data_IF_279067863396
#
_entry.id   IF_279067863396
#
_cell.length_a   1.000
_cell.length_b   1.000
_cell.length_c   1.000
_cell.angle_alpha   90.00
_cell.angle_beta   90.00
_cell.angle_gamma   90.00
#
_symmetry.space_group_name_H-M   'P 1'
#
loop_
_entity.id
_entity.type
_entity.pdbx_description
1 polymer ?
#
# COMPACT_ATOMS: atom_id res chain seq x y z
N UNK A 1 -37.72 -61.04 20.94
CA UNK A 1 -37.53 -60.27 19.80
C UNK A 1 -36.09 -59.67 19.63
N UNK A 2 -34.89 -60.01 19.31
CA UNK A 2 -34.14 -60.90 18.23
C UNK A 2 -33.94 -60.50 17.06
N UNK A 3 -33.10 -59.70 16.54
CA UNK A 3 -31.52 -60.50 17.09
C UNK A 3 -30.14 -59.34 16.34
N UNK A 4 -29.13 -59.58 17.48
CA UNK A 4 -27.84 -60.19 16.91
C UNK A 4 -27.48 -60.30 15.33
N UNK A 5 -26.17 -60.11 14.86
CA UNK A 5 -25.06 -59.76 15.24
C UNK A 5 -24.00 -59.28 14.03
N UNK A 6 -22.77 -58.59 14.18
CA UNK A 6 -21.53 -59.38 14.31
C UNK A 6 -20.78 -58.26 14.01
N UNK A 7 -19.57 -58.18 14.49
CA UNK A 7 -17.86 -57.80 13.75
C UNK A 7 -17.12 -59.45 13.94
N UNK A 8 -16.25 -59.82 13.46
CA UNK A 8 -14.72 -58.54 13.36
C UNK A 8 -13.64 -58.52 12.30
N UNK A 9 -12.46 -58.64 12.51
CA UNK A 9 -11.29 -58.50 11.97
C UNK A 9 -10.94 -58.16 10.41
N UNK A 10 -9.87 -57.80 9.91
CA UNK A 10 -8.45 -57.53 10.30
C UNK A 10 -7.86 -58.57 9.66
N UNK A 11 -7.12 -58.62 8.80
CA UNK A 11 -6.25 -58.99 7.73
C UNK A 11 -5.57 -57.93 6.40
N UNK A 12 -4.34 -57.48 6.54
CA UNK A 12 -2.97 -57.52 6.27
C UNK A 12 -2.77 -58.40 5.21
N UNK A 13 -2.35 -57.90 3.55
CA UNK A 13 -1.24 -58.40 3.21
C UNK A 13 -0.41 -57.11 2.76
N UNK A 14 0.94 -57.41 2.31
CA UNK A 14 2.28 -57.14 1.67
C UNK A 14 2.21 -57.09 0.39
N UNK A 15 2.42 -56.39 -0.88
CA UNK A 15 3.47 -57.44 -1.77
C UNK A 15 4.20 -56.16 -2.40
N UNK A 16 5.71 -55.95 -2.57
CA UNK A 16 6.50 -54.88 -3.11
C UNK A 16 6.39 -55.43 -4.57
N UNK A 17 6.24 -54.60 -5.68
CA UNK A 17 7.28 -54.69 -6.86
C UNK A 17 7.41 -53.31 -7.26
N UNK A 18 8.70 -53.84 -7.63
CA UNK A 18 9.73 -52.29 -7.75
C UNK A 18 9.53 -51.39 -9.13
N UNK A 19 10.12 -50.77 -9.39
CA UNK A 19 10.05 -49.75 -10.73
C UNK A 19 10.50 -49.86 -12.13
N UNK A 20 10.09 -50.20 -13.40
CA UNK A 20 10.92 -50.28 -14.29
C UNK A 20 11.93 -49.46 -14.99
N UNK A 21 13.05 -50.31 -15.06
CA UNK A 21 14.23 -49.42 -15.55
C UNK A 21 13.71 -49.16 -17.24
N UNK A 22 14.41 -48.06 -17.40
CA UNK A 22 15.00 -47.57 -18.45
C UNK A 22 16.02 -47.74 -19.20
N UNK A 23 16.40 -48.77 -19.72
CA UNK A 23 17.69 -48.98 -20.09
C UNK A 23 17.82 -48.50 -21.13
N UNK A 24 19.31 -47.82 -21.60
CA UNK A 24 19.71 -47.43 -22.83
C UNK A 24 20.15 -47.98 -23.18
N UNK A 25 20.51 -48.32 -24.63
CA UNK A 25 21.36 -48.98 -25.64
C UNK A 25 22.21 -47.73 -26.12
N UNK A 26 23.30 -47.80 -26.39
CA UNK A 26 24.15 -47.62 -27.55
C UNK A 26 23.94 -48.07 -28.71
N UNK A 27 24.89 -48.56 -29.44
CA UNK A 27 26.36 -47.46 -29.51
C UNK A 27 26.52 -47.46 -31.40
N UNK A 28 27.68 -46.87 -31.79
CA UNK A 28 28.21 -47.49 -33.27
C UNK A 28 27.81 -46.30 -34.08
N UNK A 29 28.57 -45.32 -34.47
CA UNK A 29 29.99 -45.51 -35.86
C UNK A 29 29.27 -45.84 -37.26
N UNK A 30 29.57 -44.87 -38.24
CA UNK A 30 31.19 -43.81 -38.19
C UNK A 30 30.20 -43.03 -39.24
N UNK A 31 31.10 -41.74 -39.42
CA UNK A 31 31.84 -40.92 -40.52
C UNK A 31 32.37 -39.57 -40.22
N UNK A 32 33.93 -39.57 -40.86
CA UNK A 32 34.68 -38.50 -41.29
C UNK A 32 34.20 -37.05 -42.20
N UNK A 33 34.15 -36.17 -41.87
CA UNK A 33 34.79 -35.42 -42.34
C UNK A 33 35.10 -34.09 -41.81
N UNK A 34 36.38 -33.83 -42.32
CA UNK A 34 37.38 -32.38 -41.58
C UNK A 34 38.41 -31.89 -43.15
N UNK A 35 38.30 -30.90 -43.49
CA UNK A 35 39.66 -30.31 -43.83
C UNK A 35 39.58 -29.24 -43.42
N UNK A 36 40.67 -29.06 -42.81
CA UNK A 36 41.02 -27.25 -42.98
C UNK A 36 42.55 -27.41 -43.67
N UNK A 37 43.20 -26.14 -43.95
CA UNK A 37 42.69 -24.43 -43.70
C UNK A 37 43.85 -23.62 -44.50
N UNK A 38 43.27 -22.27 -44.60
CA UNK A 38 43.75 -21.10 -45.78
C UNK A 38 43.01 -19.74 -44.96
N UNK A 39 43.75 -18.56 -44.94
CA UNK A 39 45.23 -18.21 -44.89
C UNK A 39 45.04 -16.76 -44.09
N UNK A 40 45.75 -15.99 -43.94
CA UNK A 40 45.91 -14.90 -43.41
C UNK A 40 46.92 -13.68 -43.70
N UNK A 41 46.90 -12.55 -44.17
CA UNK A 41 47.80 -11.27 -43.55
C UNK A 41 47.08 -10.22 -42.61
N UNK A 42 48.08 -9.98 -42.17
CA UNK A 42 49.47 -9.14 -42.25
C UNK A 42 48.94 -7.52 -41.76
N UNK A 43 49.24 -6.76 -40.55
CA UNK A 43 49.58 -5.72 -40.19
C UNK A 43 50.17 -4.72 -41.22
N UNK A 44 49.49 -3.38 -41.20
CA UNK A 44 50.13 -2.21 -41.22
C UNK A 44 50.38 -0.97 -40.35
N UNK A 45 51.10 -0.33 -39.59
CA UNK A 45 51.57 0.79 -38.96
C UNK A 45 51.32 2.05 -39.42
N UNK A 46 51.24 2.81 -38.42
CA UNK A 46 51.83 4.20 -39.09
C UNK A 46 51.63 5.02 -37.24
N UNK A 47 52.43 5.19 -36.90
CA UNK A 47 52.91 6.48 -35.32
C UNK A 47 52.05 6.92 -34.41
N UNK A 48 52.74 7.13 -33.47
CA UNK A 48 52.33 8.19 -32.08
C UNK A 48 53.10 9.29 -32.65
N UNK A 49 52.17 10.34 -32.06
CA UNK A 49 52.89 11.61 -31.46
C UNK A 49 52.04 12.31 -30.54
N UNK A 50 53.11 12.71 -29.74
CA UNK A 50 52.80 13.35 -28.32
C UNK A 50 51.31 14.74 -28.54
N UNK A 51 50.79 14.82 -27.52
CA UNK A 51 51.31 15.56 -26.36
C UNK A 51 50.58 15.44 -25.14
N UNK A 52 51.39 15.61 -24.10
CA UNK A 52 51.31 15.92 -22.66
C UNK A 52 49.60 16.37 -21.70
N UNK A 53 49.39 15.95 -20.63
CA UNK A 53 48.79 16.43 -19.92
C UNK A 53 49.71 16.92 -18.24
N UNK A 54 49.58 18.13 -17.96
CA UNK A 54 49.97 18.39 -16.62
C UNK A 54 49.59 17.71 -15.19
N UNK A 55 50.42 17.59 -14.10
CA UNK A 55 49.93 16.98 -12.99
C UNK A 55 49.35 18.35 -12.34
N UNK A 56 48.09 17.95 -11.95
CA UNK A 56 47.75 18.67 -10.57
C UNK A 56 46.93 17.75 -9.11
N UNK A 57 47.14 18.34 -8.24
CA UNK A 57 46.54 17.42 -6.86
C UNK A 57 45.57 16.91 -6.77
N UNK A 58 46.03 15.38 -6.49
CA UNK A 58 44.88 14.67 -5.52
C UNK A 58 44.87 15.42 -4.32
N UNK A 59 43.85 15.29 -3.59
CA UNK A 59 43.21 15.73 -1.87
C UNK A 59 42.85 14.31 -1.67
N UNK A 60 43.46 13.76 -0.55
CA UNK A 60 43.45 12.44 0.11
C UNK A 60 41.91 12.36 0.56
N UNK A 61 41.32 11.15 0.43
CA UNK A 61 39.83 10.75 -0.13
C UNK A 61 39.60 9.91 2.29
N UNK A 62 39.92 10.94 3.34
CA UNK A 62 39.22 10.09 4.00
C UNK A 62 37.75 9.88 3.58
N UNK A 63 37.21 8.73 3.70
CA UNK A 63 35.68 8.24 4.27
C UNK A 63 34.87 9.05 5.08
N UNK A 64 34.38 10.07 4.70
CA UNK A 64 33.44 10.37 5.82
C UNK A 64 32.35 9.56 5.37
N UNK A 65 31.24 8.55 6.26
CA UNK A 65 30.16 8.10 6.05
C UNK A 65 28.94 9.32 6.15
N UNK A 66 29.11 10.19 4.97
CA UNK A 66 28.26 11.20 4.73
C UNK A 66 27.64 12.05 2.86
N UNK A 67 27.78 11.02 2.01
CA UNK A 67 26.88 11.24 0.67
C UNK A 67 26.58 9.80 0.49
N UNK A 68 25.71 9.33 -0.31
CA UNK A 68 24.06 10.18 -1.00
C UNK A 68 23.15 9.53 -0.64
N UNK A 69 22.26 10.13 -0.27
CA UNK A 69 20.72 9.42 -0.20
C UNK A 69 20.20 10.74 -1.45
N UNK A 70 20.64 10.61 -2.66
CA UNK A 70 20.33 11.17 -3.64
C UNK A 70 18.78 10.36 -4.28
N UNK A 71 17.55 11.20 -3.49
CA UNK A 71 16.82 10.58 -4.00
C UNK A 71 16.03 10.86 -5.44
N UNK A 72 15.98 9.83 -6.57
CA UNK A 72 15.47 10.27 -8.00
C UNK A 72 14.28 10.02 -7.25
N UNK A 73 13.43 11.12 -7.68
CA UNK A 73 11.92 10.85 -7.45
C UNK A 73 11.18 10.20 -8.69
N UNK A 74 10.36 8.95 -7.89
CA UNK A 74 9.49 7.87 -8.69
C UNK A 74 8.56 8.65 -9.30
N UNK A 75 8.37 8.59 -10.29
CA UNK A 75 7.63 9.39 -11.38
C UNK A 75 6.14 9.14 -11.42
N UNK A 76 5.63 7.55 -11.86
CA UNK A 76 4.91 6.42 -11.72
C UNK A 76 5.26 5.30 -11.48
N UNK A 77 4.01 4.73 -11.14
CA UNK A 77 3.63 3.33 -10.96
C UNK A 77 3.64 2.34 -12.10
N UNK A 78 4.03 1.53 -12.60
CA UNK A 78 3.67 0.90 -13.97
C UNK A 78 3.35 -0.67 -13.16
N UNK A 79 2.07 -0.96 -13.30
CA UNK A 79 1.35 -2.18 -12.59
C UNK A 79 1.09 -3.54 -13.83
N UNK A 80 1.58 -4.75 -13.97
CA UNK A 80 0.56 -5.49 -14.84
C UNK A 80 -0.40 -6.05 -14.88
N UNK A 81 -1.41 -6.20 -15.22
CA UNK A 81 -2.78 -6.00 -15.52
C UNK A 81 -3.09 -7.64 -14.58
N UNK A 82 -2.02 -8.79 -14.46
CA UNK A 82 -2.15 -9.60 -13.91
C UNK A 82 -2.09 -9.53 -12.36
N UNK A 83 -1.29 -8.71 -11.70
CA UNK A 83 -1.13 -8.54 -10.44
C UNK A 83 -2.49 -7.30 -10.12
N UNK A 84 -2.84 -6.57 -10.72
CA UNK A 84 -4.53 -5.74 -10.53
C UNK A 84 -5.29 -7.30 -10.37
N UNK A 85 -5.87 -8.11 -11.65
CA UNK A 85 -6.57 -9.17 -10.96
C UNK A 85 -6.13 -10.16 -9.83
N UNK A 86 -4.88 -10.48 -9.46
CA UNK A 86 -4.44 -11.25 -8.54
C UNK A 86 -5.09 -10.60 -7.10
N UNK A 87 -4.89 -8.95 -7.04
CA UNK A 87 -4.92 -8.03 -5.83
C UNK A 87 -6.80 -8.03 -5.61
N UNK A 88 -7.59 -7.69 -6.74
CA UNK A 88 -8.84 -7.35 -7.21
C UNK A 88 -9.48 -9.01 -6.69
N UNK A 89 -9.01 -9.89 -7.11
CA UNK A 89 -9.34 -11.49 -6.73
C UNK A 89 -9.84 -11.86 -5.35
N UNK A 90 -8.20 -11.49 -4.61
CA UNK A 90 -8.15 -11.47 -3.35
C UNK A 90 -8.81 -10.39 -2.45
N UNK A 91 -9.02 -9.50 -2.29
CA UNK A 91 -9.51 -8.17 -1.58
C UNK A 91 -11.16 -8.45 -1.69
N UNK A 92 -11.25 -9.02 -2.91
CA UNK A 92 -12.61 -9.29 -2.78
C UNK A 92 -13.12 -10.34 -2.28
N UNK A 93 -12.31 -11.85 -2.26
CA UNK A 93 -12.53 -13.19 -1.73
C UNK A 93 -12.59 -12.55 0.25
N UNK A 94 -11.91 -11.80 0.41
CA UNK A 94 -11.38 -11.63 1.96
C UNK A 94 -12.68 -10.46 2.56
N UNK A 95 -13.34 -10.07 1.63
CA UNK A 95 -14.27 -8.76 2.08
C UNK A 95 -15.05 -9.42 3.16
N UNK A 96 -15.37 -8.96 4.26
CA UNK A 96 -15.33 -7.37 4.51
C UNK A 96 -13.89 -7.40 5.36
N UNK A 97 -13.55 -8.34 6.05
CA UNK A 97 -11.89 -8.03 6.55
C UNK A 97 -10.79 -7.76 5.35
N UNK A 98 -9.31 -6.87 5.73
CA UNK A 98 -8.87 -6.63 5.29
C UNK A 98 -7.70 -7.58 4.82
N UNK A 99 -7.53 -8.04 3.51
CA UNK A 99 -6.61 -7.99 2.92
C UNK A 99 -5.53 -7.92 2.35
N UNK A 100 -3.94 -8.43 2.91
CA UNK A 100 -2.26 -7.55 2.36
C UNK A 100 -1.80 -8.55 1.72
N UNK A 101 -0.70 -8.05 1.28
CA UNK A 101 0.19 -9.23 0.64
C UNK A 101 1.20 -8.00 0.51
N UNK A 102 2.59 -8.72 0.07
CA UNK A 102 3.62 -8.24 -0.93
C UNK A 102 3.49 -8.08 -2.49
N UNK A 103 4.31 -6.92 -2.66
CA UNK A 103 4.82 -6.76 -4.43
C UNK A 103 5.65 -6.97 -4.49
N UNK A 104 6.00 -7.49 -5.73
CA UNK A 104 7.40 -7.70 -6.49
C UNK A 104 7.69 -7.28 -7.55
N UNK A 105 8.55 -6.98 -7.88
CA UNK A 105 9.03 -5.99 -9.27
C UNK A 105 10.45 -5.88 -9.67
N UNK A 106 10.54 -4.27 -10.60
CA UNK A 106 11.66 -3.91 -11.23
C UNK A 106 12.12 -2.23 -10.82
N UNK A 107 12.59 -1.65 -10.56
CA UNK A 107 12.63 -0.26 -10.10
C UNK A 107 13.72 0.08 -11.27
N UNK A 108 13.46 0.66 -12.03
CA UNK A 108 13.62 1.65 -13.34
C UNK A 108 13.93 3.39 -13.30
N UNK A 109 14.69 3.19 -12.50
CA UNK A 109 15.11 4.68 -11.81
C UNK A 109 13.85 5.60 -11.52
N UNK A 110 12.93 5.97 -12.39
CA UNK A 110 11.98 6.77 -11.96
C UNK A 110 10.86 6.10 -12.38
N UNK A 111 10.54 4.55 -12.81
CA UNK A 111 9.57 3.86 -12.90
C UNK A 111 9.52 2.55 -11.97
N UNK A 112 8.88 2.64 -10.71
CA UNK A 112 8.54 1.19 -10.32
C UNK A 112 7.66 0.53 -11.31
N UNK A 113 8.19 -0.84 -11.82
CA UNK A 113 7.36 -2.04 -12.37
C UNK A 113 6.84 -3.20 -11.00
N UNK A 114 6.15 -2.75 -11.10
CA UNK A 114 5.12 -4.01 -10.58
C UNK A 114 4.46 -5.60 -11.01
N UNK A 115 5.11 -6.66 -11.34
CA UNK A 115 5.36 -7.55 -11.92
C UNK A 115 4.42 -8.78 -11.54
N UNK A 116 4.46 -8.92 -10.35
CA UNK A 116 4.06 -10.10 -9.49
C UNK A 116 3.87 -9.73 -8.06
N UNK A 117 2.62 -10.48 -7.19
CA UNK A 117 1.88 -10.33 -5.81
C UNK A 117 1.73 -11.37 -5.44
N UNK A 118 2.55 -11.36 -3.91
CA UNK A 118 1.79 -12.08 -3.04
C UNK A 118 0.77 -12.60 -1.51
N UNK A 119 -0.02 -13.24 -1.99
CA UNK A 119 -1.06 -12.84 -0.68
C UNK A 119 -0.16 -13.15 0.31
N UNK A 120 -0.26 -12.35 1.25
CA UNK A 120 -0.05 -12.77 3.04
C UNK A 120 -1.30 -13.70 3.56
N UNK A 121 -1.20 -14.71 4.24
CA UNK A 121 -1.85 -16.25 4.56
C UNK A 121 -3.34 -14.90 5.64
N UNK A 122 -4.12 -14.65 5.24
CA UNK A 122 -5.41 -14.16 6.11
C UNK A 122 -5.52 -15.34 7.62
N UNK A 123 -5.85 -14.92 8.48
CA UNK A 123 -5.81 -15.74 9.83
C UNK A 123 -7.50 -16.01 9.67
N UNK A 124 -7.62 -17.60 9.73
CA UNK A 124 -8.55 -18.12 9.51
C UNK A 124 -9.67 -17.72 10.44
N UNK A 125 -11.06 -16.99 10.21
CA UNK A 125 -11.94 -16.82 11.03
C UNK A 125 -12.86 -17.80 11.69
N UNK A 126 -12.70 -18.64 10.76
CA UNK A 126 -13.49 -19.90 11.50
C UNK A 126 -12.87 -20.70 12.09
N UNK A 127 -11.45 -20.29 13.25
CA UNK A 127 -10.70 -21.06 13.93
C UNK A 127 -10.28 -19.99 15.14
N UNK A 128 -10.83 -19.01 15.12
CA UNK A 128 -10.74 -18.29 16.32
C UNK A 128 -12.42 -18.50 17.31
N UNK A 129 -12.05 -18.08 18.42
CA UNK A 129 -13.42 -18.37 19.51
C UNK A 129 -14.54 -17.21 18.83
N UNK A 130 -15.81 -17.66 18.81
CA UNK A 130 -16.64 -17.24 18.74
C UNK A 130 -17.21 -15.36 19.29
N UNK A 131 -16.03 -15.22 19.95
CA UNK A 131 -16.47 -13.77 20.70
C UNK A 131 -15.11 -13.03 20.07
N UNK A 132 -14.54 -12.87 19.14
CA UNK A 132 -13.47 -11.98 18.47
C UNK A 132 -14.47 -11.28 17.79
N UNK A 133 -14.62 -9.45 17.57
CA UNK A 133 -15.42 -8.85 16.69
C UNK A 133 -14.26 -8.93 15.10
N UNK A 134 -14.99 -8.55 14.20
CA UNK A 134 -14.46 -8.36 12.59
C UNK A 134 -13.60 -7.27 13.13
N UNK A 135 -13.65 -6.22 14.00
CA UNK A 135 -12.84 -5.39 14.28
C UNK A 135 -11.51 -6.15 14.52
N UNK A 136 -10.99 -6.80 15.52
CA UNK A 136 -10.15 -7.51 15.83
C UNK A 136 -9.42 -8.16 14.58
N UNK A 137 -10.32 -9.01 14.08
CA UNK A 137 -9.80 -9.58 13.43
C UNK A 137 -9.24 -8.63 11.95
N UNK A 138 -9.73 -7.93 11.25
CA UNK A 138 -9.43 -6.47 10.52
C UNK A 138 -7.65 -5.87 10.77
N UNK A 139 -7.94 -5.35 12.41
CA UNK A 139 -6.34 -4.81 12.94
C UNK A 139 -5.57 -5.89 12.80
N UNK A 140 -5.49 -7.14 13.59
CA UNK A 140 -4.43 -8.35 13.15
C UNK A 140 -3.83 -7.94 11.52
N UNK A 141 -5.42 -8.29 10.73
CA UNK A 141 -5.04 -8.60 9.04
C UNK A 141 -3.79 -7.25 8.95
N UNK A 142 -4.07 -6.26 9.24
CA UNK A 142 -3.52 -4.80 9.29
C UNK A 142 -2.52 -4.67 9.60
N UNK A 143 -2.20 -5.28 10.82
CA UNK A 143 -0.55 -5.40 11.03
C UNK A 143 0.16 -6.56 10.35
N UNK A 144 -0.43 -7.47 9.60
CA UNK A 144 0.19 -8.83 8.97
C UNK A 144 1.24 -8.57 8.43
N UNK A 145 1.33 -6.93 7.61
CA UNK A 145 3.02 -7.06 6.60
C UNK A 145 4.05 -6.69 7.31
N UNK A 146 3.92 -6.53 8.68
CA UNK A 146 5.42 -6.55 9.71
C UNK A 146 5.23 -7.91 10.69
N UNK A 147 4.11 -8.63 10.45
CA UNK A 147 4.73 -10.43 11.29
C UNK A 147 5.44 -10.72 10.77
N UNK A 148 6.52 -11.46 12.11
CA UNK A 148 7.32 -12.48 11.86
C UNK A 148 6.98 -13.33 11.09
N UNK A 149 5.70 -13.89 10.90
CA UNK A 149 5.39 -15.58 10.14
C UNK A 149 5.02 -14.85 8.47
N UNK A 150 4.63 -13.27 8.53
CA UNK A 150 4.71 -13.26 6.76
C UNK A 150 6.31 -12.62 6.45
N UNK A 151 6.87 -12.26 7.09
CA UNK A 151 8.42 -12.12 6.77
C UNK A 151 9.43 -13.16 5.86
N UNK A 152 9.41 -14.56 6.77
CA UNK A 152 9.64 -15.29 6.21
C UNK A 152 8.81 -16.28 5.10
N UNK A 153 7.39 -16.08 5.12
CA UNK A 153 6.52 -16.67 4.27
C UNK A 153 6.97 -16.04 2.69
N UNK A 154 7.45 -14.26 3.14
CA UNK A 154 7.63 -13.74 1.98
C UNK A 154 9.13 -14.05 1.52
N UNK A 155 10.10 -14.23 2.40
CA UNK A 155 11.31 -14.76 1.82
C UNK A 155 11.64 -16.70 1.36
N UNK A 156 10.79 -17.29 1.42
CA UNK A 156 11.07 -18.18 1.08
C UNK A 156 10.02 -18.17 -0.46
N UNK A 157 8.72 -17.18 -0.52
CA UNK A 157 8.08 -17.10 -1.60
C UNK A 157 8.90 -16.70 -3.19
N UNK A 158 9.55 -15.56 -2.31
CA UNK A 158 10.70 -14.76 -2.88
C UNK A 158 11.92 -15.62 -3.76
N UNK A 159 12.27 -16.92 -2.94
CA UNK A 159 13.25 -18.21 -3.44
C UNK A 159 12.27 -18.95 -4.31
N UNK A 160 11.36 -19.28 -4.21
CA UNK A 160 10.37 -20.20 -4.78
C UNK A 160 10.36 -19.11 -6.67
N UNK A 161 10.09 -18.46 -6.55
CA UNK A 161 9.70 -17.22 -8.03
C UNK A 161 11.42 -17.20 -8.30
N UNK A 162 12.32 -16.98 -7.54
CA UNK A 162 13.61 -16.57 -8.60
C UNK A 162 13.83 -18.41 -8.93
N UNK A 163 13.65 -19.45 -8.85
CA UNK A 163 13.75 -20.75 -9.00
C UNK A 163 13.33 -20.90 -10.80
N UNK A 164 11.90 -20.28 -10.57
CA UNK A 164 10.73 -20.05 -12.21
C UNK A 164 11.77 -19.25 -12.48
N UNK A 165 12.75 -18.46 -12.72
CA UNK A 165 13.35 -17.40 -13.17
C UNK A 165 12.37 -16.04 -13.45
N UNK A 166 11.61 -15.76 -12.30
CA UNK A 166 10.51 -14.49 -11.94
C UNK A 166 11.63 -13.75 -11.63
N UNK A 167 11.34 -12.45 -11.78
CA UNK A 167 11.95 -11.41 -10.78
C UNK A 167 11.25 -10.82 -9.54
N UNK A 168 11.82 -11.23 -8.67
CA UNK A 168 11.45 -11.08 -7.29
C UNK A 168 12.45 -10.04 -6.01
N UNK A 169 12.28 -8.81 -6.74
CA UNK A 169 12.79 -7.67 -5.77
C UNK A 169 11.39 -6.93 -4.89
N UNK A 170 11.60 -7.21 -3.62
CA UNK A 170 10.52 -6.07 -2.95
C UNK A 170 10.51 -5.00 -3.22
N UNK A 171 9.13 -4.47 -4.12
CA UNK A 171 8.97 -3.34 -3.97
C UNK A 171 7.75 -2.63 -3.56
N UNK A 172 7.51 -3.75 -2.78
CA UNK A 172 6.53 -2.65 -1.73
C UNK A 172 5.40 -3.71 -0.93
N UNK A 173 4.33 -3.51 -1.25
CA UNK A 173 3.16 -4.21 -0.17
C UNK A 173 2.05 -3.38 -0.70
N UNK A 174 0.67 -4.05 -0.74
CA UNK A 174 -0.74 -4.11 -0.73
C UNK A 174 -1.72 -4.37 0.29
N UNK A 175 -3.03 -3.59 0.52
CA UNK A 175 -3.66 -3.31 1.21
C UNK A 175 -5.12 -3.42 0.39
N UNK A 176 -5.89 -4.40 0.80
CA UNK A 176 -7.60 -3.86 0.78
C UNK A 176 -8.11 -2.82 1.19
N UNK A 177 -8.44 -1.97 0.99
CA UNK A 177 -9.82 -0.71 1.58
C UNK A 177 -10.93 -0.64 1.36
N UNK A 178 -11.62 -0.46 2.81
CA UNK A 178 -13.61 -0.58 2.75
C UNK A 178 -13.73 0.73 2.61
N UNK A 179 -14.41 1.60 1.51
CA UNK A 179 -15.40 2.70 1.24
C UNK A 179 -13.86 3.83 1.80
N UNK A 180 -13.04 3.15 1.32
CA UNK A 180 -11.29 4.15 1.81
C UNK A 180 -11.08 4.49 2.79
N UNK A 181 -11.63 3.27 3.74
CA UNK A 181 -10.66 3.41 5.41
C UNK A 181 -9.45 2.31 5.16
N UNK A 182 -8.46 3.47 5.01
CA UNK A 182 -7.33 2.82 5.00
C UNK A 182 -6.09 3.43 5.33
N UNK A 183 -6.16 5.33 6.35
CA UNK A 183 -5.68 6.14 6.45
C UNK A 183 -5.09 5.72 8.06
N UNK A 184 -4.59 4.70 8.55
CA UNK A 184 -4.45 3.85 9.94
C UNK A 184 -2.86 4.19 10.48
N UNK A 185 -2.86 3.97 11.99
CA UNK A 185 -1.85 3.90 12.36
C UNK A 185 -1.16 2.72 11.74
N UNK A 186 -1.17 1.35 11.31
CA UNK A 186 -0.85 0.24 10.95
C UNK A 186 -0.62 0.57 9.53
N UNK A 187 -0.82 1.22 8.72
CA UNK A 187 -0.80 1.66 6.78
C UNK A 187 0.62 2.75 7.52
N UNK A 188 0.82 3.25 8.20
CA UNK A 188 2.00 4.15 8.24
C UNK A 188 3.31 3.37 8.64
N UNK A 189 2.91 2.44 9.67
CA UNK A 189 3.67 2.02 10.48
C UNK A 189 4.20 0.56 9.12
N UNK A 190 3.49 0.31 8.76
CA UNK A 190 3.88 -0.95 7.43
C UNK A 190 4.95 -0.16 6.42
N UNK A 191 4.11 0.95 5.95
CA UNK A 191 4.92 1.63 4.97
C UNK A 191 6.07 2.16 5.45
N UNK A 192 6.12 2.32 6.47
CA UNK A 192 7.64 3.21 7.25
C UNK A 192 8.61 1.92 7.16
N UNK A 193 8.19 0.61 7.58
CA UNK A 193 9.04 -0.29 7.75
C UNK A 193 9.55 -0.55 6.20
N UNK A 194 8.58 -0.75 5.10
CA UNK A 194 9.19 -1.17 3.64
C UNK A 194 10.04 -0.05 3.17
N UNK A 195 9.58 0.95 3.55
CA UNK A 195 10.08 2.33 3.32
C UNK A 195 11.82 2.62 3.70
N UNK A 196 11.95 1.85 4.86
CA UNK A 196 13.25 1.69 5.93
C UNK A 196 14.47 0.79 4.78
N UNK A 197 13.70 -0.13 4.22
CA UNK A 197 14.79 -1.33 3.67
C UNK A 197 14.79 -1.18 2.09
N UNK A 198 13.49 -0.35 1.21
CA UNK A 198 13.88 -0.01 0.02
C UNK A 198 13.50 1.47 0.07
N UNK A 199 13.94 2.65 -0.10
CA UNK A 199 13.63 3.39 -0.29
C UNK A 199 12.34 4.50 -1.14
N UNK A 200 12.24 3.29 -2.11
CA UNK A 200 10.80 3.19 -3.09
C UNK A 200 10.05 2.21 -3.21
N UNK A 201 9.94 2.19 -1.90
CA UNK A 201 9.11 1.52 -1.53
C UNK A 201 7.44 1.84 -1.80
N UNK A 202 6.12 1.19 -2.47
CA UNK A 202 4.86 1.61 -2.62
C UNK A 202 4.03 0.71 -1.90
N UNK A 203 3.07 1.32 -1.80
CA UNK A 203 1.45 0.85 -0.83
C UNK A 203 0.29 0.96 -2.13
N UNK A 204 0.49 -0.51 -2.58
CA UNK A 204 -0.62 -0.01 -3.43
C UNK A 204 -2.28 -0.43 -2.71
N UNK A 205 -3.14 0.72 -2.61
CA UNK A 205 -4.47 0.67 -1.86
C UNK A 205 -5.42 0.35 -2.77
N UNK A 206 -6.33 -1.12 -3.05
CA UNK A 206 -7.53 -1.06 -3.80
C UNK A 206 -8.66 -0.78 -2.34
N UNK A 207 -9.25 -0.18 -3.05
CA UNK A 207 -10.53 -0.28 -2.55
C UNK A 207 -11.55 -0.94 -3.00
N UNK A 208 -12.54 -1.84 -2.79
CA UNK A 208 -13.02 -3.10 -2.90
C UNK A 208 -14.70 -2.54 -3.44
N UNK A 209 -14.71 -1.83 -2.14
CA UNK A 209 -16.56 -1.38 -2.26
C UNK A 209 -16.72 -0.04 -3.13
N UNK A 210 -15.55 0.78 -3.68
CA UNK A 210 -15.37 1.61 -4.74
C UNK A 210 -15.27 0.82 -6.15
N UNK A 211 -14.90 -0.41 -6.21
CA UNK A 211 -14.46 -1.17 -7.06
C UNK A 211 -15.72 -1.59 -7.73
N UNK A 212 -16.50 -2.15 -6.85
CA UNK A 212 -17.94 -2.40 -7.32
C UNK A 212 -18.79 -2.14 -7.61
N UNK A 213 -18.18 -0.27 -7.79
CA UNK A 213 -18.90 0.83 -8.69
C UNK A 213 -18.41 0.97 -10.16
N UNK A 214 -18.49 -0.06 -10.51
CA UNK A 214 -17.71 -0.32 -12.05
C UNK A 214 -16.71 0.70 -12.47
N UNK A 215 -16.14 1.20 -11.58
CA UNK A 215 -14.74 1.58 -11.72
C UNK A 215 -13.57 1.46 -10.52
N UNK A 216 -12.48 0.93 -11.37
CA UNK A 216 -11.54 0.24 -11.06
C UNK A 216 -10.55 0.91 -9.67
N UNK A 217 -10.59 1.22 -8.52
CA UNK A 217 -9.52 1.50 -7.61
C UNK A 217 -8.74 1.19 -7.49
N UNK A 218 -7.57 1.70 -7.86
CA UNK A 218 -6.21 1.02 -7.23
C UNK A 218 -5.31 2.63 -7.50
N UNK A 219 -4.73 2.57 -6.27
CA UNK A 219 -4.06 3.84 -5.98
C UNK A 219 -2.85 3.46 -5.42
N UNK A 220 -1.71 4.55 -5.68
CA UNK A 220 -0.44 4.02 -5.05
C UNK A 220 0.36 5.49 -4.45
N UNK A 221 0.41 4.79 -2.82
CA UNK A 221 0.80 5.89 -2.13
C UNK A 221 2.46 5.83 -1.52
N UNK A 222 3.18 6.32 -0.87
CA UNK A 222 4.42 6.72 -0.61
C UNK A 222 4.84 7.76 0.44
N UNK A 223 5.36 6.98 1.71
CA UNK A 223 5.56 8.31 2.71
C UNK A 223 6.42 9.53 2.54
N UNK A 224 6.49 10.84 2.47
CA UNK A 224 7.29 11.82 2.51
C UNK A 224 8.57 11.59 3.16
N UNK A 225 9.72 11.54 2.66
CA UNK A 225 10.98 11.58 3.27
C UNK A 225 11.26 12.87 4.11
N UNK A 226 10.27 14.24 4.61
CA UNK A 226 9.85 14.86 5.56
C UNK A 226 8.98 14.23 7.09
N UNK A 227 8.05 13.72 6.35
CA UNK A 227 7.26 12.73 7.64
C UNK A 227 7.96 11.67 7.87
N UNK A 228 8.55 10.75 7.04
CA UNK A 228 9.95 9.79 7.10
C UNK A 228 10.54 9.92 8.14
N UNK A 229 11.77 11.44 8.24
CA UNK A 229 12.36 11.91 9.28
C UNK A 229 11.71 11.98 10.52
N UNK A 230 10.98 12.87 11.04
CA UNK A 230 9.73 12.90 11.73
C UNK A 230 8.87 11.80 12.63
N UNK A 231 8.43 10.43 11.70
CA UNK A 231 8.71 9.68 12.57
C UNK A 231 9.68 8.42 13.09
N UNK A 232 11.17 8.66 12.57
CA UNK A 232 12.16 8.23 13.64
C UNK A 232 12.46 8.76 14.60
N UNK A 233 12.76 10.51 14.08
CA UNK A 233 12.31 10.75 15.94
C UNK A 233 11.69 10.65 16.56
N UNK A 234 9.90 10.23 16.44
CA UNK A 234 8.85 10.12 17.12
C UNK A 234 8.39 11.12 17.91
N UNK A 235 8.89 12.62 17.30
CA UNK A 235 8.64 13.87 17.83
C UNK A 235 7.79 14.71 17.21
N UNK A 236 6.00 13.91 17.76
CA UNK A 236 5.01 14.65 16.48
C UNK A 236 4.21 15.47 17.65
N UNK A 237 5.43 16.87 18.57
CA UNK A 237 5.52 17.93 18.73
C UNK A 237 4.50 19.22 17.98
N UNK A 238 3.64 20.06 18.88
CA UNK A 238 3.52 21.44 18.24
C UNK A 238 4.75 22.02 17.71
N UNK A 239 5.68 22.04 18.20
CA UNK A 239 7.03 22.99 17.54
C UNK A 239 7.50 22.39 16.85
N UNK A 240 7.65 21.01 16.70
CA UNK A 240 8.69 20.45 15.48
C UNK A 240 7.89 19.96 14.41
N UNK A 241 6.37 20.40 14.43
CA UNK A 241 5.53 20.22 13.18
C UNK A 241 5.53 21.66 12.32
N UNK A 242 5.71 22.78 13.30
CA UNK A 242 5.83 23.96 12.89
C UNK A 242 7.38 25.03 12.34
N UNK A 243 8.27 23.31 13.04
CA UNK A 243 10.15 23.78 12.50
C UNK A 243 10.15 23.16 11.02
N UNK A 244 9.07 21.54 10.83
CA UNK A 244 9.48 20.94 9.97
C UNK A 244 8.31 21.65 8.41
N UNK A 245 7.25 22.28 9.03
CA UNK A 245 5.87 22.39 8.16
C UNK A 245 5.08 21.45 7.74
N UNK A 246 5.36 20.22 8.55
CA UNK A 246 4.34 19.20 7.94
C UNK A 246 3.18 19.13 7.90
N UNK A 247 1.68 19.48 7.12
CA UNK A 247 0.34 19.20 6.91
C UNK A 247 0.21 17.97 6.94
N UNK A 248 -1.06 17.15 7.33
CA UNK A 248 -2.18 16.13 6.89
C UNK A 248 -2.22 15.60 5.50
N UNK A 249 -1.64 16.59 4.68
CA UNK A 249 -1.99 16.37 3.20
C UNK A 249 -0.13 16.29 2.87
N UNK A 250 0.50 16.27 3.65
CA UNK A 250 2.10 15.56 3.15
C UNK A 250 2.78 15.04 3.67
N UNK A 251 1.66 13.75 3.98
CA UNK A 251 1.97 12.71 4.65
C UNK A 251 1.95 11.28 3.89
N UNK A 252 1.12 11.60 3.20
CA UNK A 252 1.27 10.68 1.75
C UNK A 252 1.19 11.03 0.29
N UNK A 253 2.26 11.00 -0.44
CA UNK A 253 2.18 11.31 -1.45
C UNK A 253 1.46 10.00 -2.64
N UNK A 254 0.40 10.73 -3.29
CA UNK A 254 -0.41 9.99 -4.31
C UNK A 254 0.93 9.81 -5.33
N UNK A 255 0.84 8.74 -6.13
CA UNK A 255 1.89 8.39 -7.32
C UNK A 255 0.82 7.79 -8.55
N UNK A 256 0.92 8.30 -9.71
CA UNK A 256 0.35 7.62 -10.78
C UNK A 256 0.23 6.18 -11.14
N UNK A 257 -0.89 5.62 -11.18
CA UNK A 257 -0.83 4.11 -11.57
C UNK A 257 -0.97 3.66 -12.94
N UNK A 258 -0.39 3.43 -13.73
CA UNK A 258 -0.27 2.84 -15.43
C UNK A 258 -0.40 1.56 -15.47
N UNK A 259 -1.49 1.24 -15.79
CA UNK A 259 -1.67 -0.30 -16.13
C UNK A 259 -0.50 -0.90 -17.68
N UNK A 260 -0.11 -1.99 -17.34
CA UNK A 260 0.65 -2.53 -18.77
C UNK A 260 -0.07 -3.96 -18.76
N UNK A 261 0.13 -4.25 -19.72
CA UNK A 261 -0.57 -5.07 -20.73
C UNK A 261 0.89 -5.92 -21.80
N UNK A 262 1.16 -6.93 -21.86
CA UNK A 262 2.31 -7.56 -22.92
C UNK A 262 1.80 -7.81 -23.80
N UNK A 263 2.25 -7.63 -25.07
CA UNK A 263 1.77 -7.93 -26.54
C UNK A 263 0.91 -9.06 -26.91
N UNK A 264 1.49 -10.27 -25.90
CA UNK A 264 0.83 -11.40 -26.10
C UNK A 264 -1.03 -11.37 -25.50
N UNK A 265 -0.62 -11.04 -24.20
CA UNK A 265 -1.74 -10.77 -23.15
C UNK A 265 -2.94 -9.92 -23.77
N UNK A 266 -2.27 -8.60 -24.64
CA UNK A 266 -3.26 -7.65 -25.80
C UNK A 266 -3.84 -8.91 -26.50
N UNK A 267 -3.26 -9.43 -27.78
CA UNK A 267 -3.95 -10.58 -28.64
C UNK A 267 -4.48 -11.76 -28.17
N UNK A 268 -4.50 -12.12 -26.66
CA UNK A 268 -5.23 -12.84 -26.20
C UNK A 268 -6.53 -12.17 -25.66
N UNK A 269 -6.69 -10.86 -25.20
CA UNK A 269 -7.79 -10.30 -25.52
C UNK A 269 -8.81 -10.04 -26.43
N UNK A 270 -7.56 -10.36 -27.41
CA UNK A 270 -8.44 -9.64 -29.02
C UNK A 270 -9.16 -11.10 -29.24
N UNK A 271 -9.24 -12.10 -28.65
CA UNK A 271 -9.92 -13.24 -28.68
C UNK A 271 -11.17 -13.39 -27.91
N UNK A 272 -11.22 -12.61 -27.34
CA UNK A 272 -12.68 -12.97 -26.45
C UNK A 272 -12.87 -11.87 -26.92
N UNK A 273 -14.49 -12.49 -27.33
CA UNK A 273 -15.67 -11.40 -27.89
C UNK A 273 -15.58 -10.44 -27.41
N UNK A 274 -15.60 -9.49 -27.76
CA UNK A 274 -15.76 -7.80 -27.43
C UNK A 274 -16.70 -6.93 -28.15
N UNK A 275 -17.56 -6.43 -27.81
CA UNK A 275 -18.61 -5.60 -28.36
C UNK A 275 -19.76 -6.34 -29.44
N UNK A 276 -20.75 -6.33 -29.02
CA UNK A 276 -21.48 -6.74 -30.32
C UNK A 276 -21.28 -6.39 -31.52
N UNK A 277 -21.98 -6.95 -32.75
CA UNK A 277 -21.44 -6.51 -33.45
C UNK A 277 -22.23 -5.06 -34.39
N UNK A 278 -21.53 -4.21 -34.64
CA UNK A 278 -22.08 -3.04 -35.13
C UNK A 278 -23.04 -3.32 -36.28
N UNK A 279 -24.76 -3.34 -36.38
CA UNK A 279 -25.26 -3.75 -37.19
C UNK A 279 -26.74 -4.62 -36.16
N UNK A 280 -26.87 -5.27 -34.61
CA UNK A 280 -26.98 -6.29 -34.14
C UNK A 280 -28.24 -5.07 -33.03
N UNK A 281 -28.99 -4.34 -34.23
CA UNK A 281 -29.77 -3.85 -33.38
C UNK A 281 -30.82 -4.69 -32.52
N UNK A 282 -30.79 -4.89 -31.45
CA UNK A 282 -31.94 -6.04 -31.23
C UNK A 282 -33.21 -5.06 -30.64
N UNK A 283 -33.91 -5.53 -31.28
CA UNK A 283 -35.43 -4.82 -31.71
C UNK A 283 -36.02 -5.21 -30.28
N UNK A 284 -36.42 -3.71 -29.83
CA UNK A 284 -36.80 -3.26 -28.47
C UNK A 284 -38.08 -5.08 -28.43
N UNK A 285 -38.39 -5.81 -27.54
CA UNK A 285 -38.67 -6.83 -27.09
C UNK A 285 -40.40 -6.04 -26.41
N UNK A 286 -41.43 -6.42 -27.47
CA UNK A 286 -42.68 -6.08 -27.08
C UNK A 286 -43.62 -6.71 -25.98
N UNK A 287 -42.46 -8.11 -25.29
CA UNK A 287 -43.51 -8.12 -24.26
C UNK A 287 -42.53 -8.84 -22.96
N UNK A 288 -42.43 -8.94 -21.96
CA UNK A 288 -41.65 -9.99 -20.92
C UNK A 288 -41.63 -11.06 -21.59
N UNK A 289 -42.65 -11.81 -21.53
CA UNK A 289 -42.60 -12.80 -22.79
C UNK A 289 -41.93 -13.10 -23.54
N UNK A 290 -41.26 -12.89 -23.92
CA UNK A 290 -40.30 -12.85 -25.59
C UNK A 290 -38.87 -12.63 -24.84
N UNK A 291 -38.58 -11.57 -23.60
CA UNK A 291 -37.22 -11.21 -22.99
C UNK A 291 -36.93 -12.61 -22.46
N UNK A 292 -37.87 -13.55 -21.45
CA UNK A 292 -37.62 -14.71 -21.10
C UNK A 292 -37.03 -16.17 -22.22
N UNK A 293 -37.62 -15.46 -23.57
CA UNK A 293 -37.21 -16.58 -24.34
C UNK A 293 -35.51 -16.39 -25.05
N UNK A 294 -35.32 -15.36 -25.15
CA UNK A 294 -34.52 -14.74 -26.23
C UNK A 294 -33.99 -13.75 -24.36
N UNK A 295 -32.85 -14.28 -23.79
CA UNK A 295 -32.12 -13.72 -22.88
C UNK A 295 -31.21 -12.70 -23.87
N UNK A 296 -30.88 -11.57 -23.60
CA UNK A 296 -29.87 -10.83 -24.08
C UNK A 296 -28.52 -10.96 -23.52
N UNK A 297 -27.40 -11.74 -24.31
CA UNK A 297 -26.41 -11.80 -23.83
C UNK A 297 -25.73 -10.57 -23.73
N UNK A 298 -25.24 -9.62 -22.21
CA UNK A 298 -24.55 -8.39 -22.33
C UNK A 298 -23.32 -8.45 -22.87
N UNK A 299 -22.57 -8.04 -23.32
CA UNK A 299 -21.39 -8.02 -24.06
C UNK A 299 -20.37 -7.61 -22.10
N UNK A 300 -19.67 -8.68 -22.31
CA UNK A 300 -18.23 -8.63 -20.74
C UNK A 300 -18.04 -6.62 -20.68
N UNK A 301 -17.63 -6.31 -22.61
CA UNK A 301 -17.70 -4.51 -22.32
C UNK A 301 -18.59 -4.11 -22.88
N UNK A 302 -19.31 -2.93 -23.73
CA UNK A 302 -19.21 -1.87 -22.04
C UNK A 302 -20.26 -2.88 -20.85
N UNK A 303 -19.88 -2.43 -19.97
CA UNK A 303 -20.84 -3.13 -18.51
C UNK A 303 -21.93 -2.04 -18.42
N UNK A 304 -23.33 -2.15 -18.36
CA UNK A 304 -24.31 -1.79 -17.54
C UNK A 304 -24.65 -0.92 -16.55
N UNK A 305 -23.45 -2.10 -15.79
CA UNK A 305 -23.12 -1.40 -14.23
C UNK A 305 -22.42 -0.07 -13.92
N UNK A 306 -21.84 0.25 -15.12
CA UNK A 306 -21.02 1.62 -15.20
C UNK A 306 -22.86 2.95 -14.81
N UNK A 307 -23.54 2.89 -15.47
CA UNK A 307 -24.50 3.45 -15.53
C UNK A 307 -25.54 3.00 -14.21
N UNK A 308 -25.18 2.39 -13.37
CA UNK A 308 -26.18 2.43 -12.48
C UNK A 308 -26.55 3.53 -11.77
N UNK A 309 -27.61 3.78 -11.32
CA UNK A 309 -28.02 5.27 -10.86
C UNK A 309 -28.11 4.91 -9.29
N UNK A 310 -28.30 3.86 -8.26
CA UNK A 310 -28.59 3.74 -7.03
C UNK A 310 -27.48 4.68 -5.95
N UNK A 311 -28.18 5.28 -5.25
CA UNK A 311 -27.06 5.97 -4.60
C UNK A 311 -26.94 5.58 -3.53
N UNK A 312 -27.70 5.69 -2.68
CA UNK A 312 -28.09 5.44 -1.14
C UNK A 312 -27.55 4.53 -0.37
N UNK A 313 -26.75 3.24 -0.76
CA UNK A 313 -25.81 2.63 0.51
C UNK A 313 -24.70 2.56 0.53
N UNK A 314 -24.35 3.47 -0.72
CA UNK A 314 -23.13 3.52 -0.49
C UNK A 314 -22.44 5.22 -0.20
N UNK A 315 -23.37 5.64 -0.55
CA UNK A 315 -23.16 7.55 -0.04
C UNK A 315 -23.56 7.78 1.61
N UNK A 316 -24.49 7.41 1.82
CA UNK A 316 -25.09 6.89 3.20
C UNK A 316 -23.65 6.39 3.89
N UNK A 317 -23.30 5.12 3.72
CA UNK A 317 -22.50 4.53 4.64
C UNK A 317 -20.86 5.51 4.71
N UNK A 318 -20.69 6.33 3.40
CA UNK A 318 -19.76 7.29 3.03
C UNK A 318 -19.81 8.57 4.13
N UNK A 319 -20.96 8.52 4.18
CA UNK A 319 -21.10 9.88 5.39
C UNK A 319 -21.12 9.68 6.76
N UNK A 320 -21.73 8.43 7.02
CA UNK A 320 -21.46 7.93 8.38
C UNK A 320 -20.34 7.73 8.66
N UNK A 321 -19.32 7.03 8.20
CA UNK A 321 -17.91 7.43 8.09
C UNK A 321 -17.17 8.37 8.14
N UNK A 322 -17.62 8.80 7.36
CA UNK A 322 -17.22 11.09 7.45
C UNK A 322 -17.44 11.51 8.77
N UNK A 323 -18.66 10.93 9.41
CA UNK A 323 -19.13 11.32 10.82
C UNK A 323 -18.20 10.73 12.06
N UNK A 324 -17.86 9.87 11.96
CA UNK A 324 -17.04 8.66 12.78
C UNK A 324 -15.99 9.51 12.60
N UNK A 325 -14.78 9.85 11.55
CA UNK A 325 -13.78 10.44 11.65
C UNK A 325 -13.80 11.67 11.92
N UNK A 326 -15.03 12.54 11.82
CA UNK A 326 -14.96 13.98 12.50
C UNK A 326 -14.94 13.49 13.78
N UNK A 327 -15.74 12.59 14.42
CA UNK A 327 -16.10 12.42 15.63
C UNK A 327 -14.59 12.16 16.62
N UNK A 328 -14.19 11.30 15.76
CA UNK A 328 -13.09 11.24 16.15
C UNK A 328 -11.65 12.15 16.50
N UNK A 329 -11.70 12.72 15.21
CA UNK A 329 -10.68 14.03 15.29
C UNK A 329 -10.85 15.56 16.21
N UNK A 330 -12.38 15.61 16.65
CA UNK A 330 -12.90 15.96 17.62
C UNK A 330 -12.22 15.92 18.77
N UNK A 331 -12.49 14.33 19.45
CA UNK A 331 -11.76 13.41 20.46
C UNK A 331 -10.21 14.15 20.94
N UNK A 332 -9.65 13.86 19.15
CA UNK A 332 -7.92 14.12 19.59
C UNK A 332 -7.93 15.78 19.71
N UNK A 333 -9.18 16.60 19.33
CA UNK A 333 -8.91 18.14 19.71
C UNK A 333 -8.92 18.73 20.89
N UNK A 334 -10.48 17.54 21.60
CA UNK A 334 -10.51 17.94 22.94
C UNK A 334 -9.42 17.72 24.21
N UNK A 335 -8.79 16.53 23.69
CA UNK A 335 -8.02 16.17 24.22
C UNK A 335 -6.41 17.11 24.38
N UNK A 336 -5.87 17.49 22.99
CA UNK A 336 -4.88 18.88 23.20
C UNK A 336 -5.80 20.13 24.10
N UNK A 337 -6.67 20.69 23.92
CA UNK A 337 -7.60 21.31 24.20
C UNK A 337 -7.42 21.17 25.99
N UNK A 338 -7.33 20.10 26.47
CA UNK A 338 -7.64 19.70 27.78
C UNK A 338 -6.11 19.83 28.32
N UNK A 339 -4.93 19.45 27.28
CA UNK A 339 -3.40 19.50 27.89
C UNK A 339 -3.35 21.31 27.68
N UNK A 340 -3.72 22.09 26.66
CA UNK A 340 -3.37 23.65 26.89
C UNK A 340 -4.05 24.19 27.93
N UNK A 341 -5.13 23.59 28.33
CA UNK A 341 -5.55 24.16 29.73
C UNK A 341 -4.59 23.90 31.40
N UNK A 342 -4.22 22.62 31.00
CA UNK A 342 -3.30 22.12 32.10
C UNK A 342 -1.86 23.06 32.02
N UNK A 343 -1.38 23.21 30.80
CA UNK A 343 0.03 23.67 31.10
C UNK A 343 -0.06 25.28 31.06
N UNK A 344 -1.18 26.08 30.43
CA UNK A 344 -1.56 27.30 31.27
C UNK A 344 -1.47 27.32 32.50
N UNK A 345 -2.66 27.05 33.14
CA UNK A 345 -2.42 26.51 34.94
C UNK A 345 -0.89 26.71 35.14
N UNK A 346 -0.40 25.39 34.81
CA UNK A 346 0.83 25.46 35.63
C UNK A 346 1.64 26.39 35.11
N UNK A 347 1.97 26.68 33.87
CA UNK A 347 2.17 28.24 33.78
C UNK A 347 2.21 29.19 34.22
N UNK A 348 0.89 29.33 34.91
CA UNK A 348 0.78 30.50 35.98
C UNK A 348 1.39 30.23 36.99
N UNK A 349 1.51 28.85 37.80
CA UNK A 349 1.84 28.82 39.08
C UNK A 349 3.34 29.01 38.67
N UNK A 350 4.06 29.11 37.93
CA UNK A 350 5.47 29.47 37.42
C UNK A 350 5.47 30.65 37.42
N UNK A 351 5.05 31.22 36.54
CA UNK A 351 4.92 32.47 36.59
C UNK A 351 4.57 33.33 37.56
N UNK A 352 3.75 32.71 38.56
CA UNK A 352 3.50 33.65 39.92
C UNK A 352 4.38 33.61 41.12
N UNK A 353 5.05 31.84 41.00
CA UNK A 353 6.57 31.94 42.05
C UNK A 353 7.57 32.82 41.42
N UNK A 354 7.80 32.65 40.07
CA UNK A 354 8.62 33.42 39.68
C UNK A 354 8.80 34.96 40.27
N UNK A 355 7.34 35.65 40.15
CA UNK A 355 7.11 36.91 40.49
C UNK A 355 6.93 36.87 42.04
N UNK A 356 6.65 36.04 42.79
CA UNK A 356 7.35 36.19 44.20
C UNK A 356 8.88 36.14 44.34
N UNK A 357 9.40 34.92 44.06
CA UNK A 357 10.83 35.20 43.93
C UNK A 357 11.56 36.40 43.88
N UNK A 358 11.61 37.43 42.70
CA UNK A 358 12.22 38.08 42.26
C UNK A 358 11.64 39.54 43.04
N UNK A 359 10.17 39.44 43.75
CA UNK A 359 10.27 40.40 44.89
C UNK A 359 10.99 40.31 46.31
N UNK A 360 11.11 38.78 46.68
CA UNK A 360 11.68 38.48 47.60
C UNK A 360 13.49 38.84 47.66
N UNK A 361 13.92 38.57 46.31
CA UNK A 361 15.38 38.75 45.85
C UNK A 361 15.50 40.53 45.60
N UNK A 362 14.35 41.35 45.29
CA UNK A 362 15.00 42.51 45.50
C UNK A 362 14.72 43.12 46.82
N UNK A 363 13.94 42.79 47.81
CA UNK A 363 13.77 43.15 49.28
C UNK A 363 15.01 42.12 49.79
N UNK A 364 16.18 41.48 49.62
CA UNK A 364 17.08 40.90 50.32
C UNK A 364 18.05 41.57 49.63
N UNK A 365 18.73 42.00 48.25
CA UNK A 365 19.11 43.39 47.68
C UNK A 365 19.51 44.50 48.68
N UNK A 366 18.24 45.04 48.81
CA UNK A 366 17.74 46.68 49.35
C UNK A 366 18.56 46.24 51.05
N UNK A 367 18.78 44.90 51.32
CA UNK A 367 18.77 43.99 53.13
C UNK A 367 20.63 43.82 52.49
N UNK A 368 21.55 44.39 51.48
CA UNK A 368 22.72 43.70 51.07
C UNK A 368 22.87 42.18 51.53
N UNK A 369 21.64 41.58 51.52
CA UNK A 369 21.79 39.57 51.42
C UNK A 369 22.00 39.11 49.91
N UNK A 370 22.53 37.69 49.67
CA UNK A 370 22.58 37.42 48.71
C UNK A 370 21.47 37.55 48.10
N UNK A 371 21.26 37.01 46.67
CA UNK A 371 19.90 36.18 45.74
C UNK A 371 19.81 35.11 46.19
N UNK A 372 18.80 34.54 45.93
CA UNK A 372 18.19 33.31 45.98
C UNK A 372 18.41 32.88 44.44
N UNK A 373 18.84 31.74 44.32
CA UNK A 373 18.72 30.59 43.15
C UNK A 373 17.48 30.89 42.80
N UNK A 374 17.27 31.16 41.34
CA UNK A 374 16.46 31.60 40.31
C UNK A 374 15.56 30.37 39.88
N UNK A 375 16.22 29.21 39.75
CA UNK A 375 16.22 28.20 39.44
C UNK A 375 15.64 26.97 39.80
N UNK A 376 14.78 27.09 41.41
CA UNK A 376 14.11 26.01 41.81
C UNK A 376 13.15 25.14 41.91
N UNK A 377 12.35 26.26 40.71
CA UNK A 377 10.73 26.22 39.80
C UNK A 377 11.18 24.96 39.19
N UNK A 378 12.45 24.21 38.22
CA UNK A 378 12.29 23.60 37.16
C UNK A 378 12.32 22.21 38.33
N UNK A 379 12.47 21.95 39.46
CA UNK A 379 12.80 20.87 40.45
C UNK A 379 11.10 20.59 41.20
N UNK A 380 10.85 22.16 41.23
CA UNK A 380 9.60 22.16 42.17
C UNK A 380 8.13 22.37 41.12
N UNK A 381 8.54 22.44 39.67
CA UNK A 381 6.65 22.13 38.58
C UNK A 381 7.53 21.37 37.77
N UNK A 382 6.47 20.02 37.64
CA UNK A 382 6.51 19.40 36.18
C UNK A 382 5.92 19.96 35.39
N UNK A 383 6.20 20.22 34.03
CA UNK A 383 4.82 20.39 33.15
C UNK A 383 4.22 19.44 32.13
N UNK A 384 3.26 19.55 32.30
CA UNK A 384 2.67 18.20 31.64
C UNK A 384 3.21 17.77 29.51
N UNK A 385 3.11 16.54 29.62
CA UNK A 385 4.09 16.25 28.64
C UNK A 385 3.26 16.72 27.33
N UNK A 386 3.55 17.13 25.95
CA UNK A 386 1.93 16.93 25.06
C UNK A 386 1.75 16.14 24.53
N UNK A 387 0.20 15.55 24.13
CA UNK A 387 0.03 14.45 23.33
C UNK A 387 0.32 14.42 21.89
N UNK A 388 0.83 13.39 21.65
CA UNK A 388 1.09 13.23 19.99
C UNK A 388 0.23 13.92 18.73
N UNK A 389 0.90 14.68 18.54
CA UNK A 389 -0.20 15.07 17.22
C UNK A 389 -0.74 14.30 15.73
N UNK A 390 -0.11 13.20 16.17
CA UNK A 390 -0.12 12.38 14.66
C UNK A 390 -1.36 11.50 14.52
N UNK A 391 -2.21 11.27 15.57
CA UNK A 391 -2.96 10.79 15.17
C UNK A 391 -4.20 11.73 14.47
N UNK A 392 -4.60 12.86 15.75
CA UNK A 392 -5.19 13.93 15.13
C UNK A 392 -4.87 14.09 13.61
N UNK A 393 -3.70 14.18 13.18
CA UNK A 393 -3.26 14.47 11.50
C UNK A 393 -3.70 13.20 10.55
N UNK A 394 -3.53 12.14 11.10
CA UNK A 394 -4.08 10.80 10.61
C UNK A 394 -5.79 11.02 9.98
N UNK A 395 -6.50 10.90 11.11
CA UNK A 395 -7.93 11.84 11.74
C UNK A 395 -8.50 12.61 10.48
N UNK A 396 -7.34 14.03 10.33
CA UNK A 396 -7.75 14.92 9.38
C UNK A 396 -7.37 14.41 8.09
N UNK A 397 -6.92 13.41 7.69
CA UNK A 397 -6.01 13.37 6.38
C UNK A 397 -7.50 12.30 5.64
N UNK A 398 -7.88 11.27 6.72
CA UNK A 398 -9.18 10.22 6.50
C UNK A 398 -10.81 10.94 6.68
N UNK A 399 -10.71 12.52 7.19
CA UNK A 399 -11.62 13.54 6.49
C UNK A 399 -11.91 14.18 5.51
N UNK A 400 -10.69 14.43 5.40
CA UNK A 400 -9.96 15.26 3.47
C UNK A 400 -10.35 13.91 2.31
N UNK A 401 -9.87 12.33 2.78
CA UNK A 401 -10.09 11.45 1.72
C UNK A 401 -11.41 11.08 1.58
N UNK A 402 -12.48 11.17 2.90
CA UNK A 402 -13.62 10.92 3.00
C UNK A 402 -14.87 11.95 1.69
N UNK A 403 -14.21 13.63 2.29
CA UNK A 403 -15.19 14.29 1.45
C UNK A 403 -14.84 14.52 -0.29
N UNK A 404 -13.24 13.88 -0.55
CA UNK A 404 -13.29 13.78 -1.95
C UNK A 404 -13.94 12.49 -2.19
N UNK A 405 -14.50 11.50 -1.58
CA UNK A 405 -14.95 10.45 -2.24
C UNK A 405 -16.73 11.08 -2.49
N UNK A 406 -17.10 11.30 -1.59
CA UNK A 406 -18.27 11.73 -1.49
C UNK A 406 -18.55 13.21 -2.97
N UNK A 407 -17.64 14.00 -2.91
CA UNK A 407 -17.62 15.34 -3.97
C UNK A 407 -17.56 14.02 -5.35
N UNK A 408 -16.68 12.93 -5.70
CA UNK A 408 -16.33 12.31 -6.94
C UNK A 408 -17.62 11.50 -7.38
N UNK A 409 -18.17 11.03 -6.00
CA UNK A 409 -19.60 10.26 -6.26
C UNK A 409 -20.56 10.93 -6.53
N UNK A 410 -20.96 11.99 -5.87
CA UNK A 410 -21.94 12.75 -6.46
C UNK A 410 -21.71 13.90 -8.11
N UNK A 411 -20.65 13.94 -8.66
CA UNK A 411 -20.17 14.79 -9.46
C UNK A 411 -20.43 13.21 -10.79
N UNK A 412 -19.88 11.88 -10.34
CA UNK A 412 -20.15 11.11 -11.30
C UNK A 412 -21.53 10.72 -11.03
N UNK A 413 -22.22 10.94 -10.36
CA UNK A 413 -23.97 10.38 -10.16
C UNK A 413 -24.78 11.24 -10.57
N UNK A 414 -24.30 12.90 -10.43
CA UNK A 414 -24.84 14.26 -11.52
C UNK A 414 -25.01 13.48 -12.98
N UNK A 415 -23.47 13.17 -13.49
CA UNK A 415 -23.53 12.99 -14.78
C UNK A 415 -24.54 11.80 -15.30
N UNK A 416 -24.49 10.68 -14.65
CA UNK A 416 -25.47 9.72 -14.78
C UNK A 416 -26.67 10.50 -15.19
N UNK A 417 -27.28 10.80 -13.94
CA UNK A 417 -28.51 11.35 -14.34
C UNK A 417 -28.88 12.18 -15.49
N UNK A 418 -27.53 13.22 -15.68
CA UNK A 418 -27.87 14.22 -16.89
C UNK A 418 -28.18 13.10 -17.86
N UNK A 419 -27.10 12.44 -18.56
CA UNK A 419 -27.30 11.41 -19.42
C UNK A 419 -29.02 10.83 -19.71
N UNK A 420 -29.02 9.77 -18.82
CA UNK A 420 -30.27 8.91 -18.54
C UNK A 420 -31.28 10.26 -19.13
N UNK A 421 -31.17 11.26 -18.25
CA UNK A 421 -32.50 12.96 -18.16
C UNK A 421 -32.75 13.04 -19.94
N UNK A 422 -31.13 13.13 -20.81
CA UNK A 422 -31.25 13.31 -22.04
C UNK A 422 -31.70 12.48 -22.74
N UNK A 423 -31.17 10.95 -22.33
CA UNK A 423 -31.58 9.55 -23.45
C UNK A 423 -33.20 9.48 -23.49
N UNK A 424 -33.88 10.16 -22.05
CA UNK A 424 -35.19 10.02 -21.85
C UNK A 424 -36.32 10.69 -22.37
N UNK A 425 -35.61 12.35 -22.79
CA UNK A 425 -36.06 13.40 -23.28
C UNK A 425 -35.80 13.43 -24.68
N UNK A 426 -36.13 12.85 -25.69
CA UNK A 426 -36.31 13.18 -27.16
C UNK A 426 -36.84 14.40 -26.97
N UNK A 427 -35.95 15.67 -28.03
CA UNK A 427 -36.58 16.85 -28.69
C UNK A 427 -37.16 15.79 -29.41
#
# INVERSE_FOLDING_TARGET
MADQSVTPAVESEKSDVLPPKYSAPGLNDDDDDHPDPETAPEIAQIDTQSTVFSKDKQPNRTATMADTFKESPIKSVQVEALVVMKIAKHCSSSFPTIATGSIVGMDNDTLVEVTNSLNFPTVDVANVDSHQSERDASAQAAAAPRSKANLMYQAEMIKHLREVNVDANCVGWYTSATMGNFVTMSFIENQAHYQRENPKAIALVHDVSRSSQASLSLRAFRLSTAFMTALKENKFTTENLQKTKLTYKDILIEMPVVIHNSHLLTTYLHQIPSAPAAGSETTIPTSLAALQREPVNIPPYPSIDSLELSIDPFLEKTCDLLLDSIEAHYTDLNNHQYYQRQMTREQAKITAWQAKRKAENAARAAAKQEPLPDDEWKRLFKLPQEPSRLEGMLNARQVEQYSKQVDGFTANVSAKMFAVRGSLLTE
#
